data_IF_794512234390
#
_entry.id   IF_794512234390
#
_cell.length_a   1.000
_cell.length_b   1.000
_cell.length_c   1.000
_cell.angle_alpha   90.00
_cell.angle_beta   90.00
_cell.angle_gamma   90.00
#
_symmetry.space_group_name_H-M   'P 1'
#
loop_
_entity.id
_entity.type
_entity.pdbx_description
1 polymer ?
#
# COMPACT_ATOMS: atom_id res chain seq x y z
N UNK A 1 2.99 20.86 -20.24
CA UNK A 1 3.24 19.21 -20.45
C UNK A 1 4.16 18.73 -19.93
N UNK A 2 4.63 18.55 -18.93
CA UNK A 2 5.62 18.03 -18.42
C UNK A 2 5.07 16.19 -17.90
N UNK A 3 5.37 14.92 -18.78
CA UNK A 3 5.33 13.98 -18.52
C UNK A 3 6.47 13.85 -17.45
N UNK A 4 6.18 13.19 -16.48
CA UNK A 4 6.98 12.65 -15.12
C UNK A 4 6.23 11.85 -14.53
N UNK A 5 6.14 10.78 -15.99
CA UNK A 5 6.01 9.41 -15.46
C UNK A 5 7.18 8.89 -14.37
N UNK A 6 7.28 8.65 -13.38
CA UNK A 6 8.18 8.18 -12.47
C UNK A 6 9.09 6.77 -13.56
N UNK A 7 10.49 7.21 -13.68
CA UNK A 7 11.28 6.28 -14.04
C UNK A 7 11.44 5.69 -12.82
N UNK A 8 10.63 4.79 -12.73
CA UNK A 8 10.56 3.16 -12.23
C UNK A 8 11.65 2.71 -13.29
N UNK A 9 12.96 2.82 -12.76
CA UNK A 9 14.25 1.40 -13.47
C UNK A 9 13.86 0.20 -13.23
N UNK A 10 13.05 -0.27 -13.77
CA UNK A 10 12.59 -1.68 -14.22
C UNK A 10 13.73 -2.61 -14.79
N UNK A 11 13.68 -3.56 -14.24
CA UNK A 11 14.99 -4.51 -14.56
C UNK A 11 15.01 -4.88 -16.01
N UNK A 12 16.20 -5.53 -16.70
CA UNK A 12 16.35 -6.08 -17.76
C UNK A 12 15.43 -7.65 -17.71
N UNK A 13 14.33 -7.57 -18.06
CA UNK A 13 13.53 -9.19 -18.37
C UNK A 13 13.18 -9.37 -19.81
N UNK A 14 13.70 -10.86 -20.39
CA UNK A 14 13.52 -11.44 -20.94
C UNK A 14 12.32 -10.91 -21.88
N UNK A 15 12.23 -10.36 -23.43
CA UNK A 15 11.04 -9.68 -24.04
C UNK A 15 10.07 -10.35 -23.28
N UNK A 16 8.60 -9.72 -22.85
CA UNK A 16 7.29 -10.59 -22.85
C UNK A 16 6.86 -10.91 -24.19
N UNK A 17 7.24 -10.71 -25.35
CA UNK A 17 6.81 -11.28 -26.52
C UNK A 17 7.80 -12.66 -26.95
N UNK A 18 7.83 -13.31 -26.22
CA UNK A 18 8.64 -14.46 -25.81
C UNK A 18 7.85 -15.26 -25.39
N UNK A 19 7.18 -15.08 -24.57
CA UNK A 19 6.02 -16.46 -23.70
C UNK A 19 5.69 -17.18 -24.02
N UNK A 20 4.67 -16.94 -25.19
CA UNK A 20 3.99 -17.69 -26.35
C UNK A 20 5.02 -18.81 -26.83
N UNK A 21 6.65 -18.21 -27.14
CA UNK A 21 7.54 -19.94 -27.91
C UNK A 21 7.79 -20.04 -26.57
N UNK A 22 8.02 -19.81 -25.47
CA UNK A 22 8.86 -20.65 -24.36
C UNK A 22 7.60 -21.22 -23.86
N UNK A 23 6.45 -21.04 -23.66
CA UNK A 23 5.54 -21.88 -22.80
C UNK A 23 4.43 -22.62 -23.60
N UNK A 24 4.10 -21.63 -24.84
CA UNK A 24 2.80 -22.28 -25.49
C UNK A 24 1.40 -22.16 -24.63
N UNK A 25 1.45 -21.95 -23.62
CA UNK A 25 0.20 -21.63 -23.37
C UNK A 25 -0.56 -20.81 -23.28
N UNK A 26 -2.30 -21.06 -23.79
CA UNK A 26 -3.18 -20.35 -23.78
C UNK A 26 -3.91 -19.56 -22.82
N UNK A 27 -3.14 -18.24 -22.49
CA UNK A 27 -3.57 -17.77 -21.08
C UNK A 27 -5.07 -16.58 -21.30
N UNK A 28 -5.76 -16.73 -22.08
CA UNK A 28 -7.25 -16.63 -22.80
C UNK A 28 -7.97 -17.44 -22.18
N UNK A 29 -7.85 -18.70 -21.43
CA UNK A 29 -8.46 -19.66 -20.97
C UNK A 29 -8.74 -18.92 -19.68
N UNK A 30 -9.74 -18.18 -18.61
CA UNK A 30 -9.95 -17.57 -17.50
C UNK A 30 -10.98 -17.94 -17.28
N UNK A 31 -11.28 -17.74 -15.83
CA UNK A 31 -12.71 -17.61 -15.34
C UNK A 31 -13.04 -16.73 -14.47
N UNK A 32 -14.08 -15.91 -14.58
CA UNK A 32 -14.45 -14.54 -14.03
C UNK A 32 -15.02 -15.05 -12.44
N UNK A 33 -14.87 -13.87 -11.86
CA UNK A 33 -14.90 -14.54 -10.18
C UNK A 33 -16.09 -13.20 -9.81
N UNK A 34 -17.19 -13.79 -10.36
CA UNK A 34 -18.28 -12.54 -10.06
C UNK A 34 -18.58 -12.45 -8.63
N UNK A 35 -18.42 -12.96 -7.07
CA UNK A 35 -18.57 -12.60 -6.02
C UNK A 35 -17.29 -12.03 -5.91
N UNK A 36 -16.80 -11.39 -6.46
CA UNK A 36 -15.57 -10.25 -5.71
C UNK A 36 -16.45 -8.90 -6.37
N UNK A 37 -16.11 -8.07 -5.51
CA UNK A 37 -16.33 -6.51 -5.98
C UNK A 37 -15.13 -5.38 -5.88
N UNK A 38 -14.44 -5.06 -6.85
CA UNK A 38 -15.13 -5.03 -8.28
C UNK A 38 -14.85 -6.89 -8.74
N UNK A 39 -15.71 -7.32 -9.80
CA UNK A 39 -15.11 -8.34 -10.24
C UNK A 39 -13.74 -8.50 -11.28
N UNK A 40 -13.24 -9.47 -10.95
CA UNK A 40 -11.79 -9.84 -11.90
C UNK A 40 -11.70 -11.43 -12.27
N UNK A 41 -11.17 -11.70 -13.16
CA UNK A 41 -10.39 -12.47 -13.69
C UNK A 41 -9.67 -13.51 -13.20
N UNK A 42 -9.68 -14.93 -12.86
CA UNK A 42 -8.79 -15.86 -12.63
C UNK A 42 -7.78 -17.13 -13.98
N UNK A 43 -6.67 -17.00 -14.36
CA UNK A 43 -6.12 -18.27 -14.97
C UNK A 43 -7.10 -19.37 -14.65
N UNK A 44 -7.58 -20.52 -15.17
CA UNK A 44 -7.76 -21.64 -15.01
C UNK A 44 -6.82 -22.57 -14.73
N UNK A 45 -6.84 -23.25 -13.46
CA UNK A 45 -5.78 -24.25 -12.47
C UNK A 45 -5.63 -24.60 -13.31
N UNK A 46 -5.86 -25.67 -14.35
CA UNK A 46 -5.46 -26.73 -15.13
C UNK A 46 -4.14 -25.57 -16.20
N UNK A 47 -4.19 -24.42 -16.40
CA UNK A 47 -3.35 -23.75 -17.07
C UNK A 47 -1.90 -23.16 -16.16
N UNK A 48 -2.33 -22.83 -14.89
CA UNK A 48 -1.67 -22.69 -13.80
C UNK A 48 0.03 -24.07 -13.83
N UNK A 49 -0.96 -24.83 -13.69
CA UNK A 49 -0.86 -26.16 -13.52
C UNK A 49 0.47 -26.55 -14.13
N UNK A 50 0.16 -26.51 -15.95
CA UNK A 50 0.99 -26.72 -16.81
C UNK A 50 2.41 -25.39 -17.14
N UNK A 51 2.08 -24.35 -16.52
CA UNK A 51 2.88 -22.96 -16.19
C UNK A 51 4.02 -23.84 -15.16
N UNK A 52 3.67 -24.21 -13.79
CA UNK A 52 4.31 -24.95 -13.17
C UNK A 52 5.31 -26.25 -13.82
N UNK A 53 4.47 -26.82 -14.18
CA UNK A 53 5.22 -27.79 -15.05
C UNK A 53 6.70 -27.68 -15.61
N UNK A 54 6.29 -26.66 -16.58
CA UNK A 54 7.55 -26.12 -17.93
C UNK A 54 7.93 -25.30 -16.79
N UNK A 55 8.32 -24.46 -16.02
CA UNK A 55 9.31 -23.73 -15.24
C UNK A 55 9.85 -24.84 -14.60
N UNK A 56 9.12 -25.80 -13.80
CA UNK A 56 9.92 -27.27 -13.25
C UNK A 56 10.94 -27.62 -14.13
N UNK A 57 10.63 -28.20 -14.91
CA UNK A 57 11.21 -29.04 -16.58
C UNK A 57 12.51 -28.04 -17.05
N UNK A 58 12.28 -26.84 -16.90
CA UNK A 58 13.44 -25.48 -16.98
C UNK A 58 14.59 -25.31 -15.99
N UNK A 59 14.14 -25.13 -14.73
CA UNK A 59 14.88 -24.71 -13.83
C UNK A 59 15.05 -25.47 -12.61
N UNK A 60 14.28 -26.98 -12.94
CA UNK A 60 14.25 -28.09 -11.52
C UNK A 60 13.22 -27.58 -10.74
N UNK A 61 13.03 -29.32 -10.44
CA UNK A 61 11.20 -29.17 -9.77
C UNK A 61 11.67 -28.93 -7.85
N UNK A 62 12.95 -28.58 -7.53
CA UNK A 62 13.06 -28.13 -6.69
C UNK A 62 12.91 -26.69 -6.20
N UNK A 63 13.81 -26.23 -6.97
CA UNK A 63 13.12 -24.29 -7.23
C UNK A 63 11.69 -24.12 -7.33
N UNK A 64 11.43 -24.27 -8.14
CA UNK A 64 9.94 -24.95 -8.50
C UNK A 64 8.46 -24.62 -7.34
N UNK A 65 8.98 -25.95 -6.74
CA UNK A 65 7.82 -25.86 -5.71
C UNK A 65 8.83 -24.94 -5.10
N UNK A 66 9.41 -24.52 -3.86
CA UNK A 66 10.34 -23.49 -3.61
C UNK A 66 9.91 -21.90 -3.22
N UNK A 67 9.73 -21.41 -4.79
CA UNK A 67 9.20 -20.68 -5.01
C UNK A 67 7.84 -20.40 -5.01
N UNK A 68 7.13 -21.22 -5.57
CA UNK A 68 5.57 -21.65 -5.56
C UNK A 68 4.54 -21.54 -3.65
N UNK A 69 5.37 -22.46 -3.19
CA UNK A 69 5.17 -22.56 -2.18
C UNK A 69 5.58 -20.91 -0.79
N UNK A 70 6.60 -20.25 -1.50
CA UNK A 70 6.76 -19.20 -1.12
C UNK A 70 5.65 -18.24 -1.17
N UNK A 71 5.22 -18.20 -2.74
CA UNK A 71 4.39 -16.98 -3.04
C UNK A 71 2.89 -17.51 -2.51
N UNK A 72 2.34 -18.83 -2.51
CA UNK A 72 1.36 -19.03 -1.64
C UNK A 72 1.49 -18.94 0.13
N UNK A 73 2.99 -19.26 0.10
CA UNK A 73 2.53 -18.71 2.03
C UNK A 73 2.70 -17.29 2.15
N UNK A 74 2.80 -16.25 1.13
CA UNK A 74 2.81 -15.04 0.87
C UNK A 74 1.61 -14.32 1.62
N UNK A 75 0.48 -15.15 0.86
CA UNK A 75 -0.70 -14.91 1.51
C UNK A 75 -1.55 -14.84 2.57
N UNK A 76 -0.81 -15.63 3.35
CA UNK A 76 -0.46 -16.10 5.06
C UNK A 76 0.04 -15.60 5.66
N UNK A 77 1.71 -14.80 5.25
CA UNK A 77 2.46 -14.79 5.82
C UNK A 77 2.42 -13.38 6.69
N UNK A 78 1.16 -13.14 7.07
CA UNK A 78 1.39 -11.45 7.46
C UNK A 78 1.76 -11.74 9.34
N UNK A 79 1.80 -13.07 9.61
CA UNK A 79 2.84 -12.78 10.68
C UNK A 79 3.83 -13.82 10.67
N UNK A 80 4.52 -13.90 9.69
CA UNK A 80 5.96 -14.58 9.45
C UNK A 80 6.75 -13.89 8.90
N UNK A 81 7.87 -13.54 9.86
CA UNK A 81 8.78 -12.61 9.59
C UNK A 81 9.67 -13.37 7.91
N UNK A 82 10.40 -14.01 8.21
CA UNK A 82 10.78 -15.36 7.09
C UNK A 82 10.37 -15.11 5.76
N UNK A 83 9.19 -15.30 5.87
CA UNK A 83 8.27 -16.24 4.70
C UNK A 83 8.71 -14.60 3.86
N UNK A 84 8.01 -13.41 4.41
CA UNK A 84 7.66 -11.73 3.95
C UNK A 84 9.41 -11.24 3.77
N UNK A 85 10.73 -11.65 4.27
CA UNK A 85 11.30 -11.13 4.22
C UNK A 85 12.11 -11.91 2.81
N UNK A 86 12.04 -13.28 3.04
CA UNK A 86 12.56 -14.37 1.93
C UNK A 86 12.33 -13.62 0.18
N UNK A 87 10.90 -13.55 0.73
CA UNK A 87 10.04 -13.03 -0.86
C UNK A 87 10.61 -11.27 -1.57
N UNK A 88 10.82 -10.44 -0.53
CA UNK A 88 11.30 -8.69 -0.53
C UNK A 88 12.61 -9.27 -1.19
N UNK A 89 13.37 -10.20 -1.08
CA UNK A 89 14.87 -10.41 -1.45
C UNK A 89 14.94 -11.08 -2.72
N UNK A 90 14.19 -12.73 -2.81
CA UNK A 90 13.86 -12.83 -4.29
C UNK A 90 13.40 -12.04 -5.33
N UNK A 91 12.25 -11.04 -4.59
CA UNK A 91 11.78 -9.83 -6.49
C UNK A 91 12.95 -9.04 -6.04
N UNK A 92 13.72 -8.39 -5.60
CA UNK A 92 14.60 -7.33 -5.10
C UNK A 92 15.85 -7.90 -6.39
N UNK A 93 16.19 -9.27 -6.03
CA UNK A 93 17.89 -9.69 -6.61
C UNK A 93 16.92 -10.39 -8.51
N UNK A 94 15.64 -10.75 -8.34
CA UNK A 94 15.09 -11.34 -9.43
C UNK A 94 14.91 -9.78 -10.24
N UNK A 95 14.26 -8.80 -9.95
CA UNK A 95 13.76 -7.62 -10.60
C UNK A 95 15.07 -6.64 -10.62
N UNK A 96 16.07 -6.56 -9.56
CA UNK A 96 16.69 -5.46 -9.95
C UNK A 96 16.33 -4.20 -9.16
N UNK A 97 14.97 -4.68 -8.34
CA UNK A 97 14.14 -2.92 -7.94
C UNK A 97 14.78 -2.46 -6.78
N UNK A 98 14.39 -1.07 -7.00
CA UNK A 98 14.67 -0.70 -5.23
C UNK A 98 13.78 -0.42 -4.45
N UNK A 99 13.83 -0.55 -2.64
CA UNK A 99 12.98 -0.92 -1.65
C UNK A 99 13.92 -1.40 -0.66
N UNK A 100 13.46 -0.87 0.85
CA UNK A 100 13.74 -1.82 1.89
C UNK A 100 13.37 -3.24 1.92
N UNK A 101 14.41 -4.16 2.61
CA UNK A 101 13.72 -5.41 2.90
C UNK A 101 12.93 -5.60 4.04
N UNK A 102 11.54 -5.27 4.34
CA UNK A 102 10.53 -5.65 5.50
C UNK A 102 11.78 -6.13 7.20
N UNK A 103 11.10 -5.58 8.02
CA UNK A 103 11.97 -6.20 8.97
C UNK A 103 13.24 -5.71 9.08
N UNK A 104 14.25 -6.74 10.03
CA UNK A 104 15.90 -6.58 9.57
C UNK A 104 15.78 -6.90 8.70
N UNK A 105 15.56 -7.88 7.83
CA UNK A 105 16.30 -7.95 6.56
C UNK A 105 17.49 -8.98 6.57
N UNK A 106 17.03 -9.94 7.69
CA UNK A 106 18.24 -11.20 7.91
C UNK A 106 17.98 -12.61 8.26
N UNK A 107 16.27 -12.82 8.57
CA UNK A 107 15.59 -13.60 8.45
C UNK A 107 14.96 -14.26 7.58
N UNK A 108 16.37 -14.45 6.50
CA UNK A 108 16.03 -14.53 5.10
C UNK A 108 16.36 -16.61 5.25
N UNK A 109 15.15 -17.12 4.58
CA UNK A 109 14.99 -18.70 4.34
C UNK A 109 16.04 -18.54 3.06
N UNK A 110 17.24 -19.55 2.81
CA UNK A 110 18.07 -19.90 1.93
C UNK A 110 16.69 -20.52 0.83
N UNK A 111 16.94 -20.33 -0.16
CA UNK A 111 16.81 -20.49 -1.55
C UNK A 111 17.44 -20.96 -2.40
N UNK A 112 17.66 -22.16 -3.18
CA UNK A 112 18.40 -22.74 -4.40
C UNK A 112 18.59 -21.65 -5.27
N UNK A 113 19.71 -21.48 -5.87
CA UNK A 113 20.27 -20.40 -6.62
C UNK A 113 19.19 -19.82 -8.17
N UNK A 114 18.98 -21.26 -8.32
CA UNK A 114 17.61 -21.06 -10.17
C UNK A 114 16.32 -20.74 -9.31
N UNK A 115 16.28 -20.35 -8.00
CA UNK A 115 14.33 -19.66 -7.66
C UNK A 115 14.89 -18.22 -8.31
N UNK A 116 15.36 -17.51 -7.92
CA UNK A 116 15.56 -16.35 -8.70
C UNK A 116 15.24 -16.29 -10.52
N UNK A 117 15.66 -17.70 -11.09
CA UNK A 117 14.96 -17.24 -12.65
C UNK A 117 13.41 -17.97 -12.39
N UNK A 118 13.11 -18.80 -12.21
CA UNK A 118 11.84 -19.49 -11.47
C UNK A 118 10.93 -17.98 -11.43
N UNK A 119 11.04 -17.32 -10.45
CA UNK A 119 10.36 -16.24 -9.86
C UNK A 119 10.36 -15.00 -10.99
N UNK A 120 11.28 -15.11 -11.92
CA UNK A 120 11.25 -14.22 -13.06
C UNK A 120 10.21 -14.82 -14.59
N UNK A 121 10.12 -16.12 -14.54
CA UNK A 121 8.87 -17.05 -15.33
C UNK A 121 7.21 -16.07 -14.49
N UNK A 122 7.18 -16.44 -13.46
CA UNK A 122 6.01 -16.16 -12.31
C UNK A 122 6.30 -14.51 -12.59
N UNK A 123 6.57 -13.47 -12.87
CA UNK A 123 6.67 -12.28 -13.17
C UNK A 123 6.30 -12.01 -14.24
N UNK A 124 6.65 -12.74 -15.15
CA UNK A 124 6.13 -12.98 -16.94
C UNK A 124 5.02 -13.34 -17.14
N UNK A 125 4.40 -14.81 -16.49
CA UNK A 125 3.55 -15.07 -16.68
C UNK A 125 2.52 -14.06 -15.98
N UNK A 126 2.53 -13.06 -14.29
CA UNK A 126 1.70 -12.17 -14.56
C UNK A 126 1.87 -10.71 -15.35
N UNK A 127 2.92 -10.34 -16.11
CA UNK A 127 3.00 -9.27 -16.68
C UNK A 127 2.04 -9.73 -18.29
N UNK A 128 2.31 -10.72 -19.06
CA UNK A 128 1.61 -11.82 -20.27
C UNK A 128 0.07 -11.28 -19.87
N UNK A 129 -0.29 -11.76 -18.21
CA UNK A 129 -1.82 -12.18 -18.35
C UNK A 129 -2.68 -10.84 -17.80
N UNK A 130 -1.67 -9.75 -17.15
CA UNK A 130 -2.38 -8.58 -17.14
C UNK A 130 -2.36 -7.54 -18.23
N UNK A 131 -1.45 -8.11 -19.27
CA UNK A 131 -1.75 -7.26 -20.64
C UNK A 131 -2.99 -8.18 -21.63
N UNK A 132 -3.66 -8.91 -21.04
CA UNK A 132 -4.63 -9.60 -22.12
C UNK A 132 -5.58 -8.78 -21.08
N UNK A 133 -5.57 -8.91 -19.81
CA UNK A 133 -7.11 -8.33 -19.26
C UNK A 133 -7.38 -6.86 -19.74
N UNK A 134 -8.60 -6.86 -19.98
CA UNK A 134 -9.57 -5.40 -20.37
C UNK A 134 -10.08 -4.97 -19.10
N UNK A 135 -9.75 -4.30 -18.97
CA UNK A 135 -10.46 -3.17 -17.92
C UNK A 135 -9.55 -3.27 -16.43
N UNK A 136 -8.31 -4.09 -16.23
CA UNK A 136 -7.91 -3.48 -15.03
C UNK A 136 -7.78 -2.63 -15.04
N UNK A 137 -7.76 -1.53 -15.78
CA UNK A 137 -7.23 0.23 -15.31
C UNK A 137 -8.15 0.88 -13.94
N UNK A 138 -8.55 0.06 -13.11
CA UNK A 138 -8.64 0.55 -11.97
C UNK A 138 -7.56 0.98 -10.85
N UNK A 139 -7.99 1.77 -10.11
CA UNK A 139 -7.14 1.97 -8.97
C UNK A 139 -6.93 0.95 -7.94
N UNK A 140 -5.82 0.62 -7.47
CA UNK A 140 -5.53 -0.31 -6.60
C UNK A 140 -5.64 0.19 -4.96
N UNK A 141 -6.09 -0.28 -4.21
CA UNK A 141 -6.53 -0.12 -2.74
C UNK A 141 -5.55 -0.34 -1.94
N UNK A 142 -4.71 0.04 -0.47
CA UNK A 142 -4.15 0.03 0.13
C UNK A 142 -4.70 0.31 1.70
N UNK A 143 -4.98 -0.59 2.99
CA UNK A 143 -5.17 0.27 3.75
C UNK A 143 -3.44 0.43 4.48
N UNK A 144 -3.44 1.46 5.38
CA UNK A 144 -2.07 1.85 5.19
C UNK A 144 -1.91 1.34 7.28
N UNK A 145 -1.22 1.26 7.53
CA UNK A 145 -0.45 1.40 8.77
C UNK A 145 0.30 2.17 10.21
N UNK A 146 -0.20 2.26 11.13
CA UNK A 146 0.06 3.34 11.73
C UNK A 146 1.65 4.20 11.87
N UNK A 147 2.44 3.01 11.19
CA UNK A 147 3.81 3.99 11.13
C UNK A 147 4.30 4.27 9.68
N UNK A 148 3.17 3.99 9.01
CA UNK A 148 3.05 4.88 7.81
C UNK A 148 2.36 6.15 7.39
N UNK A 149 1.28 6.16 8.47
CA UNK A 149 0.21 7.17 8.63
C UNK A 149 1.11 8.12 9.07
N UNK A 150 1.37 8.28 10.04
CA UNK A 150 2.27 9.16 11.29
C UNK A 150 3.20 10.36 10.35
N UNK A 151 4.05 9.61 9.81
CA UNK A 151 5.26 10.39 8.70
C UNK A 151 4.05 10.82 7.68
N UNK A 152 3.33 10.69 7.18
CA UNK A 152 2.29 11.40 6.08
C UNK A 152 1.32 12.34 6.44
N UNK A 153 0.76 12.27 7.53
CA UNK A 153 0.11 13.13 8.30
C UNK A 153 1.19 13.99 8.75
N UNK A 154 1.93 13.75 8.95
CA UNK A 154 3.15 15.14 9.34
C UNK A 154 3.78 15.76 7.99
N UNK A 155 3.96 15.26 7.05
CA UNK A 155 4.34 15.52 5.75
C UNK A 155 2.98 16.46 5.05
N UNK A 156 1.94 16.47 5.58
CA UNK A 156 1.08 16.69 4.61
C UNK A 156 0.33 18.01 5.37
N UNK A 157 0.83 17.97 6.37
CA UNK A 157 0.33 19.20 7.69
C UNK A 157 1.34 20.01 7.54
N UNK A 158 2.67 19.80 7.13
CA UNK A 158 3.97 20.47 6.64
C UNK A 158 3.42 21.22 5.25
N UNK A 159 2.93 20.55 4.57
CA UNK A 159 3.02 20.89 3.19
C UNK A 159 1.80 20.60 2.11
N UNK A 160 0.64 20.90 2.56
CA UNK A 160 -1.04 20.03 2.40
C UNK A 160 -0.94 20.93 0.59
N UNK A 161 -0.22 21.59 0.33
CA UNK A 161 -0.22 22.34 -1.16
C UNK A 161 0.65 21.31 -1.70
N UNK A 162 1.19 20.53 -1.67
CA UNK A 162 2.26 19.47 -2.25
C UNK A 162 1.27 18.68 -3.32
N UNK A 163 1.67 18.48 -4.43
CA UNK A 163 1.13 17.60 -5.57
C UNK A 163 1.02 16.28 -4.95
N UNK A 164 2.01 15.88 -4.69
CA UNK A 164 2.56 14.52 -4.38
C UNK A 164 2.94 14.37 -3.15
N UNK A 165 3.94 12.88 -2.55
CA UNK A 165 4.33 12.77 -1.70
C UNK A 165 5.03 11.51 -2.05
N UNK A 166 6.06 10.97 -1.13
CA UNK A 166 6.67 9.95 -1.09
C UNK A 166 6.19 8.98 -0.08
N UNK A 167 5.91 7.73 -0.32
CA UNK A 167 5.53 6.87 0.56
C UNK A 167 6.72 6.09 0.60
N UNK A 168 7.92 5.64 1.20
CA UNK A 168 9.19 4.67 1.41
C UNK A 168 8.12 3.65 2.23
N UNK A 169 8.77 2.35 1.19
CA UNK A 169 7.77 1.30 1.51
C UNK A 169 9.02 0.04 1.21
N UNK A 170 8.75 -1.10 1.65
CA UNK A 170 9.46 -2.18 0.88
C UNK A 170 9.33 -2.62 -0.57
N UNK A 171 9.75 -3.54 -0.80
CA UNK A 171 10.40 -4.08 -1.91
C UNK A 171 9.03 -3.97 -2.46
N UNK A 172 8.09 -4.79 -2.03
CA UNK A 172 7.04 -5.32 -2.22
C UNK A 172 5.24 -4.97 -1.33
N UNK A 173 4.72 -4.42 -1.60
CA UNK A 173 3.84 -4.05 -0.94
C UNK A 173 2.25 -4.87 -1.52
N UNK A 174 1.27 -5.55 -0.38
CA UNK A 174 0.25 -5.98 -0.99
C UNK A 174 -1.19 -4.54 -1.12
N UNK A 175 -1.60 -4.65 -2.44
CA UNK A 175 -2.64 -3.59 -2.95
C UNK A 175 -4.16 -4.80 -3.21
N UNK A 176 -5.14 -4.53 -2.69
CA UNK A 176 -6.20 -5.00 -3.47
C UNK A 176 -6.74 -4.28 -4.49
N UNK A 177 -7.52 -4.92 -5.16
CA UNK A 177 -8.74 -4.55 -6.29
C UNK A 177 -9.72 -3.93 -5.81
N UNK A 178 -9.99 -4.46 -4.65
CA UNK A 178 -11.26 -3.95 -3.76
C UNK A 178 -11.22 -2.75 -2.86
N UNK A 179 -11.48 -1.89 -2.55
CA UNK A 179 -11.64 -0.63 -2.06
C UNK A 179 -11.87 -0.91 -0.40
N UNK A 180 -12.88 -1.85 -0.40
CA UNK A 180 -13.81 -2.41 0.96
C UNK A 180 -12.68 -3.34 1.24
N UNK A 181 -12.17 -4.06 0.89
CA UNK A 181 -10.98 -5.04 1.35
C UNK A 181 -10.01 -4.33 2.12
N UNK A 182 -9.34 -3.24 1.81
CA UNK A 182 -8.15 -1.95 2.00
C UNK A 182 -8.56 -1.48 3.52
N UNK A 183 -10.24 -1.26 3.21
CA UNK A 183 -10.46 -0.52 4.14
C UNK A 183 -10.74 -1.20 5.65
N UNK A 184 -10.62 -2.66 5.50
CA UNK A 184 -10.96 -3.36 6.47
C UNK A 184 -9.87 -3.51 7.25
N UNK A 185 -8.19 -3.06 6.43
CA UNK A 185 -6.76 -3.18 7.16
C UNK A 185 -6.84 -2.05 7.25
N UNK A 186 -7.22 -0.99 7.25
CA UNK A 186 -6.62 0.45 7.67
C UNK A 186 -7.18 0.46 8.96
N UNK A 187 -5.61 1.62 9.60
CA UNK A 187 -6.69 2.00 10.65
C UNK A 187 -6.29 3.63 10.76
N UNK A 188 -6.97 4.20 9.71
CA UNK A 188 -7.59 5.56 8.92
C UNK A 188 -6.99 5.99 8.03
N UNK A 189 -6.00 5.61 7.33
CA UNK A 189 -5.81 5.91 5.91
C UNK A 189 -5.84 5.01 5.38
N UNK A 190 -6.45 4.84 3.84
CA UNK A 190 -6.00 3.80 2.64
C UNK A 190 -5.85 4.77 1.41
N UNK A 191 -4.58 4.54 0.75
CA UNK A 191 -3.90 4.96 -0.41
C UNK A 191 -4.31 4.20 -1.27
N UNK A 192 -4.92 5.05 -2.09
CA UNK A 192 -5.77 4.58 -4.09
C UNK A 192 -4.55 5.16 -4.85
N UNK A 193 -3.66 3.30 -5.49
CA UNK A 193 -2.65 3.29 -6.49
C UNK A 193 -2.98 2.95 -8.08
N UNK A 194 -2.11 3.62 -8.55
CA UNK A 194 -2.50 3.83 -10.16
C UNK A 194 -1.19 2.82 -10.94
N UNK A 195 -0.81 1.82 -10.32
CA UNK A 195 0.61 1.61 -10.76
C UNK A 195 0.71 0.85 -12.51
N UNK A 196 1.85 1.14 -12.97
CA UNK A 196 2.23 0.65 -14.32
C UNK A 196 1.93 -0.96 -14.24
N UNK A 197 1.56 -1.54 -15.43
CA UNK A 197 1.38 -2.98 -15.04
C UNK A 197 2.61 -3.75 -14.97
N UNK A 198 3.61 -3.23 -15.12
CA UNK A 198 5.01 -3.49 -15.02
C UNK A 198 5.37 -3.03 -13.22
N UNK A 199 4.67 -2.37 -13.04
CA UNK A 199 4.78 -2.16 -11.04
C UNK A 199 4.26 -3.55 -10.66
N UNK A 200 3.82 -4.34 -10.93
CA UNK A 200 2.95 -5.45 -10.41
C UNK A 200 3.85 -6.89 -10.72
N UNK A 201 4.72 -6.81 -8.93
CA UNK A 201 5.31 -7.75 -9.43
C UNK A 201 4.48 -9.43 -8.88
N UNK A 202 3.59 -9.42 -8.29
CA UNK A 202 2.55 -10.82 -8.96
C UNK A 202 1.30 -10.30 -8.40
N UNK A 203 0.09 -11.19 -8.56
CA UNK A 203 -1.01 -11.27 -9.38
C UNK A 203 -1.57 -12.65 -8.28
N UNK A 204 -1.07 -12.90 -6.80
CA UNK A 204 -1.73 -14.40 -6.17
C UNK A 204 -2.89 -14.51 -6.49
N UNK A 205 -3.94 -14.16 -6.24
CA UNK A 205 -5.28 -14.56 -6.41
C UNK A 205 -5.62 -14.78 -7.98
N UNK A 206 -5.06 -13.97 -9.06
CA UNK A 206 -5.44 -14.67 -10.22
C UNK A 206 -4.69 -15.82 -10.65
N UNK A 207 -4.10 -16.13 -9.76
CA UNK A 207 -3.20 -17.82 -10.08
C UNK A 207 -3.68 -19.02 -8.97
N UNK A 208 -3.49 -18.30 -7.81
CA UNK A 208 -3.74 -19.42 -6.70
C UNK A 208 -5.38 -19.24 -5.56
N UNK A 209 -5.20 -20.45 -5.59
CA UNK A 209 -6.62 -19.80 -4.58
C UNK A 209 -6.68 -19.39 -3.41
N UNK A 210 -7.37 -18.61 -2.67
CA UNK A 210 -7.28 -17.85 -1.98
C UNK A 210 -7.35 -18.73 -0.42
N UNK A 211 -6.58 -18.22 0.55
CA UNK A 211 -6.70 -19.15 1.66
C UNK A 211 -7.91 -19.11 2.27
N UNK A 212 -8.47 -19.69 2.67
CA UNK A 212 -9.88 -20.15 3.00
C UNK A 212 -10.40 -19.36 4.89
N UNK A 213 -9.04 -18.88 5.31
CA UNK A 213 -9.28 -18.04 6.52
C UNK A 213 -9.08 -16.35 6.10
N UNK A 214 -8.93 -16.07 4.84
CA UNK A 214 -9.05 -15.12 4.86
C UNK A 214 -10.25 -14.73 3.39
N UNK A 215 -10.23 -15.54 2.87
CA UNK A 215 -11.44 -15.64 1.36
C UNK A 215 -10.16 -14.52 -0.23
N UNK A 216 -11.55 -14.10 -0.71
CA UNK A 216 -10.97 -13.06 -2.08
C UNK A 216 -10.69 -11.86 -1.44
N UNK A 217 -9.44 -12.12 -1.67
CA UNK A 217 -9.39 -10.26 -1.33
C UNK A 217 -8.86 -9.27 -2.58
N UNK A 218 -8.74 -10.12 -3.50
CA UNK A 218 -8.63 -9.72 -4.80
C UNK A 218 -6.75 -8.98 -4.74
N UNK A 219 -5.80 -9.79 -4.38
CA UNK A 219 -4.53 -8.92 -3.98
C UNK A 219 -3.16 -9.26 -5.23
N UNK A 220 -3.22 -7.88 -5.39
CA UNK A 220 -2.09 -7.88 -6.11
C UNK A 220 -0.89 -7.23 -5.52
N UNK A 221 0.55 -7.88 -5.68
CA UNK A 221 2.05 -7.39 -4.98
C UNK A 221 2.65 -6.61 -5.72
N UNK A 222 2.95 -5.28 -5.55
CA UNK A 222 2.78 -3.98 -6.24
C UNK A 222 4.44 -4.02 -6.06
N UNK A 223 5.40 -3.13 -6.38
CA UNK A 223 6.89 -2.86 -6.48
C UNK A 223 6.59 -1.53 -6.11
N UNK A 224 6.98 -1.37 -4.53
CA UNK A 224 7.03 -0.09 -4.29
C UNK A 224 7.67 0.63 -3.52
N UNK A 225 9.17 0.36 -4.19
CA UNK A 225 10.61 0.32 -3.21
C UNK A 225 10.35 2.33 -2.32
N UNK A 226 9.87 3.34 -3.75
CA UNK A 226 9.81 4.30 -3.58
C UNK A 226 8.35 4.84 -4.03
N UNK A 227 7.20 4.84 -4.03
CA UNK A 227 6.15 5.43 -4.25
C UNK A 227 5.88 6.38 -4.48
N UNK A 228 5.98 7.63 -5.24
CA UNK A 228 5.22 8.85 -5.64
C UNK A 228 4.08 8.98 -5.66
N UNK A 229 3.04 8.97 -4.79
CA UNK A 229 1.62 8.92 -5.12
C UNK A 229 0.88 10.59 -4.88
N UNK A 230 -0.02 10.83 -5.92
CA UNK A 230 -0.79 11.98 -5.38
C UNK A 230 -1.53 11.97 -4.55
N UNK A 231 -1.48 13.13 -3.67
CA UNK A 231 -1.71 13.69 -2.10
C UNK A 231 -3.31 13.16 -2.13
N UNK A 232 -3.65 13.64 -3.46
CA UNK A 232 -5.52 13.51 -3.33
C UNK A 232 -5.95 11.92 -3.82
N UNK A 233 -4.90 10.89 -3.26
CA UNK A 233 -4.89 9.55 -3.52
C UNK A 233 -4.88 8.91 -2.12
N UNK A 234 -4.50 9.71 -1.03
CA UNK A 234 -4.98 9.03 0.59
C UNK A 234 -6.12 9.52 1.28
N UNK A 235 -6.87 8.96 1.34
CA UNK A 235 -8.30 8.89 2.04
C UNK A 235 -7.97 8.53 3.47
N UNK A 236 -9.00 9.36 4.18
CA UNK A 236 -8.93 9.39 5.80
C UNK A 236 -10.29 8.32 5.79
N UNK A 237 -10.10 6.97 5.98
CA UNK A 237 -11.34 6.19 6.25
C UNK A 237 -11.17 5.03 7.63
N UNK A 238 -12.03 5.41 8.84
CA UNK A 238 -11.61 5.12 9.88
C UNK A 238 -13.00 3.56 9.88
N UNK A 239 -12.43 2.21 9.64
CA UNK A 239 -13.25 1.37 9.28
C UNK A 239 -13.97 0.70 10.47
N UNK A 240 -13.71 1.02 11.57
CA UNK A 240 -14.86 1.01 13.16
C UNK A 240 -16.21 2.14 13.12
N UNK A 241 -15.82 2.98 12.39
CA UNK A 241 -16.78 4.06 12.65
C UNK A 241 -17.75 4.01 11.12
N UNK A 242 -17.04 4.20 10.19
CA UNK A 242 -16.81 4.59 8.67
C UNK A 242 -17.64 3.65 7.88
N UNK A 243 -18.19 2.68 8.32
CA UNK A 243 -18.43 1.40 7.35
C UNK A 243 -19.24 1.94 6.40
N UNK A 244 -20.39 2.86 6.38
CA UNK A 244 -20.73 3.31 5.27
C UNK A 244 -21.07 4.81 4.84
N UNK A 245 -19.70 5.32 5.28
CA UNK A 245 -19.28 6.57 4.81
C UNK A 245 -17.81 6.73 3.80
N UNK A 246 -18.74 7.78 2.75
CA UNK A 246 -17.35 7.33 1.74
C UNK A 246 -15.89 8.13 2.36
N UNK A 247 -14.80 7.59 1.71
CA UNK A 247 -13.60 8.08 2.78
C UNK A 247 -13.41 9.38 1.89
N UNK A 248 -12.50 10.17 3.11
CA UNK A 248 -12.55 11.92 3.07
C UNK A 248 -11.10 11.92 2.37
N UNK A 249 -11.01 13.03 1.20
CA UNK A 249 -9.31 13.10 1.14
C UNK A 249 -8.28 13.83 2.11
N UNK A 250 -7.31 13.00 2.22
CA UNK A 250 -6.56 13.20 3.70
C UNK A 250 -6.01 14.49 3.42
N UNK A 251 -5.66 15.28 1.95
CA UNK A 251 -5.31 16.98 1.68
C UNK A 251 -6.16 17.75 1.97
N UNK A 252 -7.56 17.73 1.51
CA UNK A 252 -8.53 18.50 1.87
C UNK A 252 -8.98 18.74 3.25
N UNK A 253 -8.97 17.28 3.97
CA UNK A 253 -9.46 17.77 5.73
C UNK A 253 -8.41 18.33 6.48
N UNK A 254 -6.57 18.23 6.04
CA UNK A 254 -6.18 19.29 6.50
C UNK A 254 -5.85 20.62 6.13
N UNK A 255 -6.24 21.29 5.01
CA UNK A 255 -6.39 22.06 4.57
C UNK A 255 -7.52 22.96 5.09
N UNK A 256 -8.26 22.04 5.78
CA UNK A 256 -9.41 22.86 6.60
C UNK A 256 -9.20 23.32 7.35
N UNK A 257 -8.01 22.71 8.42
CA UNK A 257 -7.71 23.23 9.47
C UNK A 257 -7.37 24.85 9.80
N UNK A 258 -7.17 25.12 8.12
CA UNK A 258 -7.22 27.00 8.32
C UNK A 258 -8.44 28.02 8.46
N UNK A 259 -9.68 26.53 7.92
CA UNK A 259 -11.23 27.44 8.14
C UNK A 259 -11.83 26.42 9.22
N UNK A 260 -11.96 26.03 10.25
CA UNK A 260 -12.16 24.71 10.72
C UNK A 260 -13.97 24.78 10.75
N UNK A 261 -14.63 26.06 11.09
CA UNK A 261 -15.99 26.44 10.63
C UNK A 261 -16.49 25.61 9.21
N UNK A 262 -15.68 25.19 8.84
CA UNK A 262 -16.45 24.48 7.50
C UNK A 262 -16.00 23.09 7.62
N UNK A 263 -15.06 22.46 8.80
CA UNK A 263 -15.26 20.72 8.43
C UNK A 263 -16.71 20.22 9.61
N UNK A 264 -17.27 19.23 9.26
CA UNK A 264 -17.99 18.75 9.68
C UNK A 264 -17.81 17.54 11.18
N UNK A 265 -19.03 17.45 11.98
CA UNK A 265 -18.34 16.72 13.29
C UNK A 265 -17.34 15.44 12.93
N UNK A 266 -17.80 14.78 12.31
CA UNK A 266 -16.45 13.37 11.52
C UNK A 266 -15.21 14.08 11.10
N UNK A 267 -15.02 15.01 10.40
CA UNK A 267 -13.64 15.78 10.08
C UNK A 267 -13.19 16.25 11.25
N UNK A 268 -13.58 16.83 12.28
CA UNK A 268 -12.97 17.18 13.51
C UNK A 268 -12.37 16.10 14.35
N UNK A 269 -13.74 15.15 14.16
CA UNK A 269 -12.94 13.41 14.85
C UNK A 269 -11.39 12.99 13.95
N UNK A 270 -12.03 12.91 12.10
CA UNK A 270 -11.21 12.26 11.84
C UNK A 270 -9.28 12.91 12.00
N UNK A 271 -9.55 14.39 12.09
CA UNK A 271 -8.26 15.05 12.61
C UNK A 271 -8.03 14.71 14.38
N UNK A 272 -8.66 14.63 15.06
CA UNK A 272 -8.44 14.22 16.43
C UNK A 272 -7.48 12.55 16.24
N UNK A 273 -8.32 11.78 15.72
CA UNK A 273 -7.67 10.17 15.43
C UNK A 273 -6.74 10.52 14.80
N UNK A 274 -6.27 11.10 13.59
CA UNK A 274 -5.02 11.02 12.77
C UNK A 274 -3.65 11.48 13.68
N UNK A 275 -3.60 12.93 14.63
CA UNK A 275 -3.49 13.32 16.11
C UNK A 275 -2.68 12.04 16.64
N UNK A 276 -4.04 11.54 16.87
CA UNK A 276 -3.80 10.38 17.96
C UNK A 276 -2.39 9.40 17.26
N UNK A 277 -2.78 8.90 15.97
CA UNK A 277 -1.59 7.97 15.38
C UNK A 277 -0.54 8.57 15.30
N UNK A 278 -0.45 10.02 15.26
CA UNK A 278 0.98 10.60 14.96
C UNK A 278 1.84 10.48 15.96
N UNK A 279 1.08 11.21 17.32
CA UNK A 279 1.64 11.37 18.75
C UNK A 279 2.14 9.69 18.80
N UNK A 280 0.69 8.71 19.36
CA UNK A 280 1.63 7.24 19.27
C UNK A 280 2.52 6.92 18.79
N UNK A 281 2.43 6.89 17.32
CA UNK A 281 3.66 6.46 16.82
C UNK A 281 4.83 6.89 17.20
N UNK A 282 5.00 8.67 17.43
CA UNK A 282 6.30 8.62 17.29
C UNK A 282 7.10 8.49 18.69
N UNK A 283 6.22 8.86 20.01
CA UNK A 283 6.40 8.28 20.87
C UNK A 283 7.05 6.36 20.80
N UNK A 284 6.25 5.46 20.27
CA UNK A 284 6.27 4.06 20.72
C UNK A 284 7.75 3.73 19.19
N UNK A 285 8.41 5.06 18.75
CA UNK A 285 9.11 4.70 17.32
C UNK A 285 10.59 5.76 17.26
N UNK A 286 10.33 6.75 18.20
CA UNK A 286 11.11 7.98 18.61
C UNK A 286 11.69 8.24 17.01
N UNK A 287 10.32 8.63 16.19
CA UNK A 287 10.67 8.93 14.76
C UNK A 287 11.04 10.15 14.16
N UNK A 288 10.79 11.45 15.29
CA UNK A 288 11.12 12.56 15.40
C UNK A 288 10.20 13.88 14.49
N UNK A 289 8.92 12.96 14.06
CA UNK A 289 7.23 13.38 13.88
C UNK A 289 7.35 15.17 13.87
N UNK A 290 8.00 16.21 14.34
CA UNK A 290 8.10 17.38 14.71
C UNK A 290 7.62 18.24 13.35
N UNK A 291 6.66 18.93 13.25
CA UNK A 291 6.74 19.90 11.60
C UNK A 291 7.40 21.33 12.14
N UNK A 292 8.02 21.82 11.04
CA UNK A 292 9.47 23.05 11.51
C UNK A 292 8.78 24.31 10.78
N UNK A 293 7.74 23.98 9.99
CA UNK A 293 7.00 25.60 9.41
C UNK A 293 6.10 26.29 10.56
N UNK A 294 6.03 27.66 10.22
CA UNK A 294 5.28 28.14 11.16
C UNK A 294 3.28 27.98 10.31
N UNK A 295 3.24 27.63 9.13
CA UNK A 295 1.58 27.91 8.88
C UNK A 295 1.19 26.88 9.31
N UNK A 296 1.78 25.22 9.33
CA UNK A 296 1.28 24.25 10.44
C UNK A 296 1.01 24.71 11.87
N UNK A 297 1.57 25.20 12.47
CA UNK A 297 1.33 25.87 13.47
C UNK A 297 0.38 26.72 13.95
N UNK A 298 0.06 27.34 13.23
CA UNK A 298 -1.13 28.55 12.98
C UNK A 298 -2.67 27.71 12.69
N UNK A 299 -2.72 26.70 11.75
CA UNK A 299 -3.57 25.97 11.13
C UNK A 299 -4.24 25.18 12.81
N UNK A 300 -3.04 24.52 13.27
CA UNK A 300 -3.70 23.25 14.12
C UNK A 300 -3.98 24.09 15.55
N UNK A 301 -3.26 25.15 15.84
CA UNK A 301 -3.75 25.98 17.12
C UNK A 301 -5.44 26.78 16.89
N UNK A 302 -5.51 27.32 15.65
CA UNK A 302 -6.43 28.36 14.95
C UNK A 302 -8.13 26.80 15.08
N UNK A 303 -7.75 25.82 14.70
CA UNK A 303 -8.55 24.04 14.44
C UNK A 303 -8.48 24.15 15.96
N UNK A 304 -7.97 24.04 17.34
CA UNK A 304 -7.81 24.08 18.63
C UNK A 304 -8.79 24.81 19.19
N UNK A 305 -8.52 26.31 18.88
CA UNK A 305 -9.13 27.16 19.14
C UNK A 305 -10.97 27.10 19.04
N UNK A 306 -11.02 26.93 17.85
CA UNK A 306 -12.13 27.01 17.17
C UNK A 306 -13.56 25.54 18.25
N UNK A 307 -12.42 24.08 18.23
CA UNK A 307 -12.95 23.29 19.05
C UNK A 307 -13.63 23.59 20.22
N UNK A 308 -12.49 24.53 20.64
CA UNK A 308 -12.64 24.82 22.02
C UNK A 308 -13.75 25.72 22.44
N UNK A 309 -13.84 26.90 21.40
CA UNK A 309 -15.07 27.88 21.46
C UNK A 309 -16.62 27.34 21.23
N UNK A 310 -16.70 26.42 20.21
CA UNK A 310 -17.95 25.84 19.97
C UNK A 310 -18.12 24.50 20.91
N UNK A 311 -17.30 23.95 22.31
CA UNK A 311 -17.45 22.81 22.38
C UNK A 311 -17.38 21.54 21.66
N UNK A 312 -17.00 21.47 20.49
CA UNK A 312 -17.15 20.01 19.58
C UNK A 312 -16.46 18.72 20.80
N UNK A 313 -15.78 19.03 21.26
CA UNK A 313 -15.00 18.19 22.26
C UNK A 313 -15.23 18.32 23.73
N UNK A 314 -15.29 17.23 24.64
CA UNK A 314 -15.51 17.16 25.89
C UNK A 314 -14.02 17.78 26.64
N UNK A 315 -13.74 18.48 27.75
CA UNK A 315 -12.91 19.59 28.13
C UNK A 315 -11.44 18.83 28.15
N UNK A 316 -11.80 17.67 29.04
CA UNK A 316 -10.54 17.06 28.62
C UNK A 316 -10.00 16.25 27.37
N UNK A 317 -10.78 15.65 26.40
CA UNK A 317 -10.01 15.78 24.86
C UNK A 317 -9.94 16.79 24.43
N UNK A 318 -10.50 17.84 24.91
CA UNK A 318 -9.56 19.56 24.26
C UNK A 318 -8.11 19.17 24.38
N UNK A 319 -7.70 19.04 26.24
CA UNK A 319 -6.74 18.96 26.96
C UNK A 319 -5.02 18.05 26.29
N UNK A 320 -5.68 16.92 26.02
CA UNK A 320 -5.58 16.18 25.25
C UNK A 320 -4.87 16.42 23.82
N UNK A 321 -5.83 16.90 23.01
CA UNK A 321 -5.75 17.20 21.82
C UNK A 321 -4.71 18.63 21.66
N UNK A 322 -4.52 19.61 22.58
CA UNK A 322 -3.57 20.89 22.81
C UNK A 322 -2.21 20.05 23.17
N UNK A 323 -1.82 19.29 23.82
CA UNK A 323 -0.90 18.10 23.82
C UNK A 323 -0.36 18.15 23.25
N UNK A 324 -1.15 17.35 21.98
CA UNK A 324 -0.45 16.92 20.78
C UNK A 324 -0.25 18.01 19.70
N UNK A 325 -1.11 18.74 19.51
CA UNK A 325 -0.48 20.14 18.95
C UNK A 325 0.59 20.55 19.58
N UNK A 326 0.85 21.14 20.59
CA UNK A 326 2.01 21.28 21.23
C UNK A 326 2.87 20.24 21.13
N UNK A 327 3.22 18.93 20.56
CA UNK A 327 3.98 18.01 20.49
C UNK A 327 4.35 18.33 18.73
N UNK A 328 3.44 18.34 18.01
CA UNK A 328 3.63 18.22 17.00
C UNK A 328 4.12 19.28 15.99
N UNK A 329 3.32 20.46 16.25
CA UNK A 329 3.76 21.57 15.79
C UNK A 329 4.44 22.79 16.64
N UNK A 330 5.08 22.12 18.20
CA UNK A 330 5.03 23.13 19.07
C UNK A 330 4.61 24.32 19.49
N UNK A 331 4.73 24.58 20.71
CA UNK A 331 3.92 25.81 21.35
C UNK A 331 3.57 26.77 20.65
N UNK A 332 2.15 27.22 21.48
CA UNK A 332 1.27 28.07 20.53
C UNK A 332 2.28 29.55 19.80
N UNK A 333 2.47 29.59 18.89
CA UNK A 333 2.74 31.12 18.30
C UNK A 333 1.88 31.92 18.50
N UNK A 334 2.11 32.66 20.28
CA UNK A 334 1.63 33.70 20.08
C UNK A 334 2.50 34.81 19.91
N UNK A 335 2.45 35.64 18.41
CA UNK A 335 2.96 36.27 17.62
C UNK A 335 3.52 37.18 18.67
N UNK A 336 5.22 37.82 18.82
CA UNK A 336 5.04 38.67 19.05
C UNK A 336 4.90 40.20 18.54
#
# INVERSE_FOLDING_TARGET
MTEMAGELNLPLVDPLSTFEDDFGLDLSQQVCISQATPTYYKLKDEVVEEFIDAVAAMHGETPAREVQDLLDHMKTASNQPAVGQTYDHVVRESLGCSGYIRGDGKSVQPLPRESFHVYREFYRLTQVFLSQQTGYRGGLYRGLYPEEIAPIVTAVLEQPDSQMIEIESAVVSSFSLGEQVARGFSRGVVCEFDPQRTGIAFAPDCFFQPPAHTGLECEFHVLTGAIQLPIDKLLVHFYDRDSDREPRKLRRTIQLLSTPVRLDEVQHQDIADLLDITVEQDIQTEMDLTVQAPDPNERLWNWIDYITAESIFAPKTIEVLSNYAEYVVGPRDLGA
#
